data_IF_173758425473
#
_entry.id   IF_173758425473
#
_cell.length_a   1.000
_cell.length_b   1.000
_cell.length_c   1.000
_cell.angle_alpha   90.00
_cell.angle_beta   90.00
_cell.angle_gamma   90.00
#
_symmetry.space_group_name_H-M   'P 1'
#
loop_
_entity.id
_entity.type
_entity.pdbx_description
1 polymer ?
#
# COMPACT_ATOMS: atom_id res chain seq x y z
N UNK A 1 14.13 -11.86 3.41
CA UNK A 1 12.99 -10.68 3.57
C UNK A 1 11.89 -10.79 5.35
N UNK A 2 12.13 -9.40 5.61
CA UNK A 2 11.44 -8.75 6.82
C UNK A 2 10.13 -8.71 6.60
N UNK A 3 9.05 -9.51 7.36
CA UNK A 3 7.57 -9.25 7.51
C UNK A 3 7.24 -7.93 7.57
N UNK A 4 5.95 -7.35 6.42
CA UNK A 4 5.70 -6.31 7.05
C UNK A 4 4.02 -6.02 6.59
N UNK A 5 3.33 -5.21 7.52
CA UNK A 5 1.84 -4.83 7.24
C UNK A 5 1.59 -4.03 5.96
N UNK A 6 1.18 -3.74 5.13
CA UNK A 6 0.96 -2.71 3.97
C UNK A 6 -1.08 -2.34 4.21
N UNK A 7 -0.87 -1.02 4.14
CA UNK A 7 -2.20 -0.88 4.17
C UNK A 7 -2.34 0.72 3.76
N UNK A 8 -3.63 0.62 3.17
CA UNK A 8 -4.17 1.81 2.62
C UNK A 8 -4.77 2.88 3.96
N UNK A 9 -4.61 4.02 4.12
CA UNK A 9 -4.71 5.48 4.67
C UNK A 9 -5.62 6.59 3.76
N UNK A 10 -6.47 5.92 2.87
CA UNK A 10 -7.55 6.93 1.78
C UNK A 10 -6.71 7.82 1.32
N UNK A 11 -5.34 8.73 1.19
CA UNK A 11 -4.66 9.74 1.35
C UNK A 11 -2.61 9.07 0.40
N UNK A 12 -3.13 8.06 0.69
CA UNK A 12 -2.00 7.32 0.75
C UNK A 12 -1.46 5.75 1.06
N UNK A 13 -0.55 5.03 0.45
CA UNK A 13 -0.72 3.47 0.90
C UNK A 13 0.93 3.92 2.14
N UNK A 14 0.89 3.18 3.23
CA UNK A 14 1.94 2.96 4.24
C UNK A 14 2.50 1.16 4.30
N UNK A 15 3.66 1.33 4.77
CA UNK A 15 4.31 -0.16 5.39
C UNK A 15 4.81 -0.22 6.65
N UNK A 16 4.40 -0.75 7.60
CA UNK A 16 5.23 -1.27 8.43
C UNK A 16 6.26 -2.04 8.64
N UNK A 17 7.49 -2.12 9.10
CA UNK A 17 8.25 -3.51 9.23
C UNK A 17 8.10 -3.97 10.37
N UNK A 18 7.85 -4.95 10.23
CA UNK A 18 7.29 -5.64 12.33
C UNK A 18 8.28 -5.91 12.91
N UNK A 19 9.79 -6.08 12.15
CA UNK A 19 11.05 -6.07 13.15
C UNK A 19 11.68 -4.96 13.96
N UNK A 20 11.62 -3.95 12.70
CA UNK A 20 12.36 -2.71 12.66
C UNK A 20 11.49 -1.91 13.20
N UNK A 21 10.66 -2.09 13.35
CA UNK A 21 9.27 -0.66 13.03
C UNK A 21 9.45 0.31 12.36
N UNK A 22 10.23 -0.19 11.10
CA UNK A 22 10.29 0.99 9.88
C UNK A 22 8.58 1.56 9.91
N UNK A 23 8.25 2.82 9.72
CA UNK A 23 7.13 3.07 9.45
C UNK A 23 7.23 4.08 8.25
N UNK A 24 7.02 3.36 6.70
CA UNK A 24 7.70 4.10 5.78
C UNK A 24 6.10 4.59 4.78
N UNK A 25 6.18 5.68 4.19
CA UNK A 25 4.95 6.23 3.05
C UNK A 25 5.49 5.33 1.91
N UNK A 26 4.55 4.47 1.27
CA UNK A 26 4.65 3.96 -0.02
C UNK A 26 4.58 4.85 -1.26
N UNK A 27 3.45 4.99 -0.87
CA UNK A 27 2.58 5.62 -2.39
C UNK A 27 1.82 7.02 -1.84
N UNK A 28 2.29 8.18 -2.06
CA UNK A 28 1.57 9.33 -1.66
C UNK A 28 0.27 10.01 -2.64
N UNK A 29 -0.23 10.66 -1.81
CA UNK A 29 -1.06 12.30 -2.89
C UNK A 29 -2.19 10.96 -3.49
N UNK A 30 -2.67 10.20 -2.91
CA UNK A 30 -3.78 9.45 -3.13
C UNK A 30 -5.08 10.02 -3.19
N UNK A 31 -6.26 9.82 -4.07
CA UNK A 31 -7.71 10.53 -3.71
C UNK A 31 -8.54 9.70 -2.85
N UNK A 32 -8.90 8.36 -3.23
CA UNK A 32 -9.57 7.20 -2.37
C UNK A 32 -9.43 5.90 -2.38
N UNK A 33 -7.91 5.81 -2.25
CA UNK A 33 -7.11 4.11 -2.07
C UNK A 33 -8.55 3.61 -1.15
N UNK A 34 -8.80 2.14 -1.29
CA UNK A 34 -9.68 1.89 -0.19
C UNK A 34 -9.42 0.01 -0.08
N UNK A 35 -9.17 -0.33 -1.10
CA UNK A 35 -8.48 -2.00 -0.94
C UNK A 35 -6.63 -1.76 -2.00
N UNK A 36 -6.15 -3.16 -1.20
CA UNK A 36 -4.83 -2.98 -1.35
C UNK A 36 -4.40 -4.63 -1.75
N UNK A 37 -4.06 -5.26 -2.76
CA UNK A 37 -3.21 -6.44 -2.62
C UNK A 37 -1.78 -6.45 -3.54
N UNK A 38 -0.62 -7.76 -2.81
CA UNK A 38 0.65 -7.83 -3.09
C UNK A 38 0.95 -9.02 -3.71
N UNK A 39 1.87 -8.79 -5.07
CA UNK A 39 2.68 -9.80 -5.41
C UNK A 39 3.92 -10.48 -4.76
N UNK A 40 4.02 -10.61 -3.71
CA UNK A 40 5.14 -10.91 -3.40
C UNK A 40 6.48 -11.45 -4.18
N UNK A 41 6.17 -12.28 -5.17
CA UNK A 41 6.92 -13.03 -6.06
C UNK A 41 7.65 -12.15 -7.12
N UNK A 42 6.41 -11.26 -7.88
CA UNK A 42 6.95 -10.29 -8.91
C UNK A 42 7.23 -8.83 -8.01
N UNK A 43 6.96 -8.66 -7.08
CA UNK A 43 7.40 -7.55 -6.09
C UNK A 43 6.54 -6.54 -6.71
N UNK A 44 5.23 -6.65 -7.07
CA UNK A 44 3.99 -5.63 -7.74
C UNK A 44 2.98 -5.75 -6.32
N UNK A 45 2.42 -4.00 -6.46
CA UNK A 45 1.44 -3.80 -5.42
C UNK A 45 0.39 -3.50 -6.43
N UNK A 46 -0.75 -3.63 -6.15
CA UNK A 46 -2.47 -3.11 -7.31
C UNK A 46 -3.32 -2.08 -5.58
N UNK A 47 -3.63 -1.57 -6.29
CA UNK A 47 -5.03 -0.66 -5.77
C UNK A 47 -6.24 -0.61 -6.36
N UNK A 48 -7.37 -0.50 -5.53
CA UNK A 48 -8.32 0.24 -5.70
C UNK A 48 -8.58 1.36 -5.73
N UNK A 49 -8.70 2.65 -6.12
CA UNK A 49 -9.41 3.96 -5.84
C UNK A 49 -10.96 4.27 -6.31
N UNK A 50 -11.13 4.77 -4.97
CA UNK A 50 -12.53 5.20 -5.33
C UNK A 50 -12.99 6.27 -6.49
N UNK A 51 -12.10 7.43 -6.38
CA UNK A 51 -12.85 8.77 -6.65
C UNK A 51 -12.00 8.16 -8.43
N UNK A 52 -11.18 8.06 -8.58
CA UNK A 52 -10.93 7.64 -10.12
C UNK A 52 -11.79 6.46 -10.74
N UNK A 53 -12.54 5.31 -10.14
CA UNK A 53 -12.72 4.36 -10.34
C UNK A 53 -12.40 3.88 -11.26
N UNK A 54 -10.93 3.22 -10.60
CA UNK A 54 -9.77 2.31 -11.56
C UNK A 54 -9.08 1.47 -10.66
N UNK A 55 -8.53 0.33 -11.38
CA UNK A 55 -7.17 -0.16 -10.26
C UNK A 55 -6.26 -0.18 -10.89
N UNK A 56 -4.96 -0.09 -10.12
CA UNK A 56 -3.40 0.63 -10.40
C UNK A 56 -2.75 -0.39 -9.97
#
# INVERSE_FOLDING_TARGET
>A
KSPYLMFTNRHEIRRIDLVKKDYTQVVPTLKNAVALDVDVTTNKMYWCDLYHRKIF
#
